data_IF_659158357149
#
_entry.id   IF_659158357149
#
_cell.length_a   1.000
_cell.length_b   1.000
_cell.length_c   1.000
_cell.angle_alpha   90.00
_cell.angle_beta   90.00
_cell.angle_gamma   90.00
#
_symmetry.space_group_name_H-M   'P 1'
#
loop_
_entity.id
_entity.type
_entity.pdbx_description
1 polymer ?
#
# COMPACT_ATOMS: atom_id res chain seq x y z
N UNK A 1 36.06 28.38 27.36
CA UNK A 1 35.65 27.33 27.45
C UNK A 1 34.18 27.31 27.25
N UNK A 2 33.52 27.00 26.03
CA UNK A 2 32.63 26.68 25.42
C UNK A 2 31.78 25.96 26.66
N UNK A 3 31.04 26.42 27.90
CA UNK A 3 30.78 24.97 28.78
C UNK A 3 29.57 24.24 28.20
N UNK A 4 28.77 24.65 26.89
CA UNK A 4 27.95 23.99 26.27
C UNK A 4 28.25 22.56 25.44
N UNK A 5 29.76 22.36 24.59
CA UNK A 5 29.93 21.99 23.78
C UNK A 5 30.09 20.23 23.92
N UNK A 6 29.81 20.01 25.46
CA UNK A 6 29.80 18.71 26.37
C UNK A 6 29.13 18.39 26.30
N UNK A 7 27.80 18.66 25.75
CA UNK A 7 26.57 18.41 25.94
C UNK A 7 25.91 17.19 24.76
N UNK A 8 25.11 16.25 24.83
CA UNK A 8 24.79 15.53 23.51
C UNK A 8 23.17 14.81 24.13
N UNK A 9 22.54 14.94 23.34
CA UNK A 9 21.27 13.76 23.18
C UNK A 9 21.36 12.56 23.02
N UNK A 10 21.26 11.53 24.10
CA UNK A 10 21.70 10.14 24.05
C UNK A 10 20.29 9.58 24.10
N UNK A 11 19.76 8.63 22.37
CA UNK A 11 19.22 8.01 22.73
C UNK A 11 18.85 6.44 22.44
N UNK A 12 18.36 5.82 23.34
CA UNK A 12 18.37 4.57 23.72
C UNK A 12 17.56 3.40 23.41
N UNK A 13 18.06 1.83 22.92
CA UNK A 13 16.82 1.05 22.86
C UNK A 13 17.03 0.13 23.71
N UNK A 14 15.84 -0.08 24.08
CA UNK A 14 15.84 -1.60 24.94
C UNK A 14 15.84 -2.26 24.36
N UNK A 15 16.90 -3.82 24.70
CA UNK A 15 17.32 -4.91 24.38
C UNK A 15 16.69 -6.11 25.02
N UNK A 16 15.38 -6.81 24.67
CA UNK A 16 14.60 -7.21 25.85
C UNK A 16 15.28 -8.95 25.66
N UNK A 17 16.15 -9.15 25.48
CA UNK A 17 16.88 -10.17 25.35
C UNK A 17 17.83 -10.62 26.56
N UNK A 18 18.76 -9.14 26.03
CA UNK A 18 19.68 -8.99 27.31
C UNK A 18 19.16 -8.00 28.74
N UNK A 19 18.04 -7.60 28.27
CA UNK A 19 17.41 -6.61 29.65
C UNK A 19 18.44 -5.25 29.88
N UNK A 20 18.99 -4.71 28.82
CA UNK A 20 19.98 -3.56 28.78
C UNK A 20 19.25 -2.43 28.00
N UNK A 21 20.12 -1.33 27.81
CA UNK A 21 19.49 0.24 27.19
C UNK A 21 20.62 -0.47 26.40
N UNK A 22 20.75 0.03 25.13
CA UNK A 22 21.48 0.01 24.19
C UNK A 22 21.52 1.39 23.33
N UNK A 23 22.42 2.38 22.91
CA UNK A 23 22.57 3.15 21.92
C UNK A 23 22.18 3.15 20.95
N UNK A 24 21.25 3.75 20.04
CA UNK A 24 21.21 3.63 18.43
C UNK A 24 21.84 4.66 18.11
N UNK A 25 23.25 4.78 17.31
CA UNK A 25 24.02 6.03 16.93
C UNK A 25 24.83 5.03 15.90
N UNK A 26 24.91 5.48 14.67
CA UNK A 26 25.31 4.85 13.34
C UNK A 26 27.17 5.01 13.05
N UNK A 27 28.27 4.17 13.09
CA UNK A 27 29.29 3.99 12.11
C UNK A 27 30.47 4.53 13.48
N UNK A 28 29.75 5.53 14.49
CA UNK A 28 31.30 5.82 15.09
C UNK A 28 30.95 5.54 16.80
N UNK A 29 32.16 4.38 17.78
CA UNK A 29 31.78 4.53 18.83
C UNK A 29 32.25 5.56 19.81
N UNK A 30 32.46 7.09 19.45
CA UNK A 30 31.90 7.79 20.62
C UNK A 30 30.76 8.56 19.72
N UNK A 31 29.46 8.49 20.13
CA UNK A 31 28.09 9.02 20.11
C UNK A 31 28.27 10.71 19.75
N UNK A 32 28.22 10.64 18.29
CA UNK A 32 28.31 11.94 17.88
C UNK A 32 27.42 13.08 17.87
N UNK A 33 27.09 13.73 19.00
CA UNK A 33 26.49 15.18 19.40
C UNK A 33 25.79 15.44 17.88
N UNK A 34 24.40 15.53 17.65
CA UNK A 34 24.33 17.11 17.07
C UNK A 34 24.92 18.06 17.70
N UNK A 35 25.75 19.55 17.36
CA UNK A 35 26.15 20.12 17.69
C UNK A 35 25.44 21.56 17.68
N UNK A 36 24.87 21.03 19.35
CA UNK A 36 24.22 22.35 19.91
C UNK A 36 24.61 23.66 19.37
N UNK A 37 25.07 23.94 17.91
CA UNK A 37 25.37 25.27 17.16
C UNK A 37 24.16 26.14 18.39
N UNK A 38 24.57 26.83 19.12
CA UNK A 38 23.42 28.35 19.64
C UNK A 38 23.21 29.52 18.76
N UNK A 39 22.93 28.90 17.41
CA UNK A 39 22.50 30.46 16.87
C UNK A 39 21.14 30.57 17.18
N UNK A 40 20.43 31.26 18.14
CA UNK A 40 18.99 31.49 18.50
C UNK A 40 17.96 30.45 18.20
N UNK A 41 18.23 30.02 18.59
CA UNK A 41 16.82 28.39 18.54
C UNK A 41 16.91 27.05 19.48
N UNK A 42 15.66 26.54 19.25
CA UNK A 42 15.98 24.86 20.16
C UNK A 42 16.26 24.37 19.29
N UNK A 43 17.42 23.29 20.36
CA UNK A 43 17.81 22.45 19.04
C UNK A 43 16.88 21.24 19.18
N UNK A 44 16.71 20.80 17.55
CA UNK A 44 15.90 19.50 17.17
C UNK A 44 16.86 18.43 16.69
N UNK A 45 16.27 17.46 17.12
CA UNK A 45 16.53 16.08 16.21
C UNK A 45 15.74 15.24 15.55
N UNK A 46 16.29 14.74 14.24
CA UNK A 46 14.79 13.74 13.88
C UNK A 46 15.60 12.71 13.91
N UNK A 47 14.69 11.47 14.02
CA UNK A 47 15.47 9.91 14.11
C UNK A 47 14.37 9.18 13.31
N UNK A 48 14.41 8.72 12.10
CA UNK A 48 13.60 8.03 11.22
C UNK A 48 13.92 6.11 11.32
N UNK A 49 12.97 5.55 10.43
CA UNK A 49 13.59 4.17 10.69
C UNK A 49 13.76 3.38 11.79
N UNK A 50 13.10 3.89 13.28
CA UNK A 50 13.16 2.88 14.31
C UNK A 50 12.15 2.07 13.77
N UNK A 51 12.82 0.76 14.59
CA UNK A 51 12.32 -0.55 13.99
C UNK A 51 11.08 -0.81 15.34
N UNK A 52 10.57 -1.42 15.70
CA UNK A 52 9.50 -1.82 17.09
C UNK A 52 10.36 -1.72 18.37
N UNK A 53 9.84 -1.52 19.51
CA UNK A 53 10.74 -1.51 20.28
C UNK A 53 10.46 -0.46 21.75
N UNK A 54 10.88 -0.44 22.89
CA UNK A 54 11.07 0.43 23.77
C UNK A 54 12.08 1.52 23.63
N UNK A 55 11.95 2.81 23.86
CA UNK A 55 12.58 3.55 23.63
C UNK A 55 12.81 4.67 24.98
N UNK A 56 14.02 5.43 24.61
CA UNK A 56 14.56 6.39 26.05
C UNK A 56 15.50 7.39 25.46
N UNK A 57 15.10 8.60 25.80
CA UNK A 57 16.02 9.83 25.64
C UNK A 57 16.66 10.30 26.94
N UNK A 58 18.08 11.01 27.01
CA UNK A 58 17.93 12.11 27.52
C UNK A 58 19.27 12.98 27.41
N UNK A 59 19.82 13.73 28.06
CA UNK A 59 20.44 15.22 28.15
C UNK A 59 21.65 14.28 28.78
N UNK A 60 23.13 13.62 28.03
CA UNK A 60 24.32 13.35 28.85
C UNK A 60 25.32 14.84 28.56
N UNK A 61 26.60 14.48 29.41
CA UNK A 61 27.72 15.45 29.93
C UNK A 61 28.72 14.79 29.84
N UNK A 62 29.59 15.32 29.31
CA UNK A 62 30.92 14.05 28.91
C UNK A 62 32.11 15.42 29.49
N UNK A 63 32.02 16.48 29.82
CA UNK A 63 32.94 17.73 30.45
C UNK A 63 33.44 17.52 32.13
N UNK A 64 34.45 18.00 32.42
CA UNK A 64 35.23 17.85 33.93
C UNK A 64 34.51 18.30 35.15
N UNK A 65 33.75 19.72 34.42
CA UNK A 65 33.05 20.35 35.51
C UNK A 65 31.32 20.47 35.28
N UNK A 66 30.84 19.74 35.38
CA UNK A 66 29.28 19.81 35.25
C UNK A 66 28.26 20.81 35.79
N UNK A 67 27.69 21.77 35.30
CA UNK A 67 26.88 22.84 35.86
C UNK A 67 25.57 22.28 35.33
N UNK A 68 24.63 21.38 36.44
CA UNK A 68 23.18 21.08 35.92
C UNK A 68 22.30 21.86 35.15
N UNK A 69 22.13 22.22 33.50
CA UNK A 69 21.14 22.67 33.06
C UNK A 69 20.11 22.33 33.51
N UNK A 70 19.11 22.94 33.78
CA UNK A 70 17.47 22.71 34.14
C UNK A 70 16.61 22.78 32.72
N UNK A 71 17.22 22.06 31.97
CA UNK A 71 16.63 22.08 30.23
C UNK A 71 15.58 21.18 30.56
N UNK A 72 14.14 21.59 29.93
CA UNK A 72 13.67 20.20 29.80
C UNK A 72 13.43 19.75 28.36
N UNK A 73 13.59 18.00 28.07
CA UNK A 73 13.74 17.24 26.88
C UNK A 73 12.46 17.04 26.50
N UNK A 74 12.04 17.73 25.32
CA UNK A 74 10.30 17.27 25.05
C UNK A 74 10.86 16.44 23.24
N UNK A 75 9.82 15.65 23.65
CA UNK A 75 9.90 15.09 22.00
C UNK A 75 8.55 14.39 21.44
N UNK A 76 8.71 14.39 20.43
CA UNK A 76 7.27 13.95 19.69
C UNK A 76 7.49 12.92 19.42
N UNK A 77 7.11 11.51 19.09
CA UNK A 77 6.93 10.14 18.56
C UNK A 77 5.71 10.01 17.21
N UNK A 78 5.79 10.23 16.13
CA UNK A 78 4.90 9.19 15.52
C UNK A 78 4.96 7.26 15.87
N UNK A 79 4.19 7.33 16.09
CA UNK A 79 3.87 5.88 16.62
C UNK A 79 2.55 5.16 14.74
N UNK A 80 3.92 4.56 14.53
CA UNK A 80 2.93 3.24 13.40
C UNK A 80 2.39 1.93 13.96
N UNK A 81 1.15 2.17 14.13
CA UNK A 81 0.46 0.93 14.18
C UNK A 81 -0.06 0.19 13.53
N UNK A 82 0.66 -1.22 12.93
CA UNK A 82 -0.08 -1.95 11.83
C UNK A 82 -1.00 -2.81 11.99
N UNK A 83 -1.39 -3.17 13.02
CA UNK A 83 -2.69 -3.81 13.53
C UNK A 83 -3.89 -3.07 13.24
N UNK A 84 -4.52 -1.80 12.94
CA UNK A 84 -5.28 -0.88 12.47
C UNK A 84 -5.29 -0.34 11.43
N UNK A 85 -5.96 -1.03 10.32
CA UNK A 85 -6.35 -0.30 8.78
C UNK A 85 -6.99 0.98 9.03
N UNK A 86 -6.41 2.18 8.78
CA UNK A 86 -7.07 3.49 8.63
C UNK A 86 -7.92 3.99 7.66
N UNK A 87 -7.36 2.94 6.63
CA UNK A 87 -8.37 3.39 5.48
C UNK A 87 -7.51 2.41 4.10
N UNK A 88 -8.62 1.84 3.61
CA UNK A 88 -8.49 1.33 1.95
C UNK A 88 -8.29 2.35 0.87
N UNK A 89 -7.41 1.70 0.11
CA UNK A 89 -7.45 3.12 -1.27
C UNK A 89 -7.61 1.67 -1.93
N UNK A 90 -8.06 2.14 -3.34
CA UNK A 90 -7.82 1.38 -4.76
C UNK A 90 -7.47 2.17 -5.93
N UNK A 91 -6.96 1.57 -6.86
CA UNK A 91 -6.10 2.18 -7.80
C UNK A 91 -7.52 1.14 -8.92
N UNK A 92 -8.19 1.58 -10.03
CA UNK A 92 -8.31 1.18 -11.19
C UNK A 92 -7.62 0.71 -12.19
N UNK A 93 -8.22 -0.43 -12.85
CA UNK A 93 -7.29 -0.96 -13.29
C UNK A 93 -8.07 -0.70 -15.09
N UNK A 94 -7.29 -0.57 -15.97
CA UNK A 94 -7.44 -0.39 -17.81
C UNK A 94 -7.15 -1.82 -18.47
N UNK A 95 -7.89 -1.99 -19.51
CA UNK A 95 -6.96 -2.98 -20.73
C UNK A 95 -8.34 -2.95 -21.82
N UNK A 96 -8.08 -4.09 -22.28
CA UNK A 96 -9.01 -4.26 -23.61
C UNK A 96 -9.57 -5.82 -23.65
N UNK A 97 -10.45 -5.90 -23.94
CA UNK A 97 -11.31 -7.06 -23.65
C UNK A 97 -11.02 -7.94 -25.28
N UNK A 98 -10.68 -7.28 -26.32
CA UNK A 98 -10.32 -7.97 -27.68
C UNK A 98 -9.00 -8.09 -27.81
N UNK A 99 -8.45 -7.17 -27.44
CA UNK A 99 -6.79 -7.47 -27.90
C UNK A 99 -5.61 -7.93 -26.80
N UNK A 100 -6.29 -7.88 -25.77
CA UNK A 100 -5.27 -8.32 -24.10
C UNK A 100 -5.73 -9.94 -24.12
N UNK A 101 -3.87 -10.27 -24.04
CA UNK A 101 -4.75 -11.91 -24.08
C UNK A 101 -4.92 -12.10 -22.19
N UNK A 102 -5.97 -13.50 -22.58
CA UNK A 102 -6.65 -13.85 -21.47
C UNK A 102 -5.82 -14.26 -20.58
N UNK A 103 -6.01 -15.29 -19.86
CA UNK A 103 -5.24 -16.08 -18.33
C UNK A 103 -4.54 -16.83 -19.44
N UNK A 104 -5.21 -17.60 -20.05
CA UNK A 104 -4.24 -19.02 -21.01
C UNK A 104 -3.26 -18.62 -22.40
N UNK A 105 -3.49 -17.11 -22.37
CA UNK A 105 -2.99 -16.23 -23.28
C UNK A 105 -3.58 -16.26 -24.93
N UNK A 106 -4.20 -16.21 -24.83
CA UNK A 106 -5.70 -16.60 -26.16
C UNK A 106 -6.01 -14.89 -26.05
N UNK A 107 -5.41 -14.30 -27.92
CA UNK A 107 -6.60 -13.26 -27.66
C UNK A 107 -7.23 -13.47 -28.41
N UNK A 108 -8.33 -12.50 -28.47
CA UNK A 108 -10.10 -12.97 -29.02
C UNK A 108 -9.81 -12.73 -30.71
N UNK A 109 -10.09 -13.67 -31.34
CA UNK A 109 -9.75 -14.25 -32.77
C UNK A 109 -11.49 -13.17 -33.50
N UNK A 110 -11.11 -11.78 -33.03
CA UNK A 110 -12.28 -10.70 -33.62
C UNK A 110 -12.10 -10.41 -35.06
N UNK A 111 -12.80 -10.19 -35.96
CA UNK A 111 -12.60 -9.87 -37.26
C UNK A 111 -12.09 -8.17 -36.76
N UNK A 112 -11.40 -7.58 -38.02
CA UNK A 112 -11.33 -5.87 -37.75
C UNK A 112 -12.14 -5.00 -37.90
N UNK A 113 -13.58 -5.09 -37.78
CA UNK A 113 -14.88 -4.52 -38.39
C UNK A 113 -15.29 -4.80 -36.77
N UNK A 114 -14.93 -5.87 -36.07
CA UNK A 114 -15.90 -6.38 -34.94
C UNK A 114 -15.53 -5.53 -33.60
N UNK A 115 -17.16 -5.02 -32.89
CA UNK A 115 -16.87 -4.24 -32.20
C UNK A 115 -17.82 -4.80 -30.34
N UNK A 116 -17.52 -4.73 -29.37
CA UNK A 116 -18.49 -4.50 -28.36
C UNK A 116 -19.66 -4.43 -28.38
N UNK A 117 -20.74 -4.91 -28.54
CA UNK A 117 -22.47 -4.47 -28.89
C UNK A 117 -22.88 -4.61 -27.25
N UNK A 118 -22.91 -5.47 -26.29
CA UNK A 118 -23.33 -6.01 -25.18
C UNK A 118 -22.66 -6.20 -24.34
N UNK A 119 -22.66 -5.86 -22.66
CA UNK A 119 -21.93 -6.22 -21.75
C UNK A 119 -23.53 -6.56 -20.52
N UNK A 120 -23.27 -7.93 -19.93
CA UNK A 120 -24.42 -8.37 -18.82
C UNK A 120 -25.68 -7.76 -19.62
N UNK A 121 -26.11 -7.90 -20.59
CA UNK A 121 -27.48 -7.69 -21.37
C UNK A 121 -27.50 -5.88 -21.68
N UNK A 122 -26.92 -5.15 -21.49
CA UNK A 122 -26.80 -3.82 -21.19
C UNK A 122 -25.87 -3.50 -22.54
N UNK A 123 -26.56 -2.35 -23.76
CA UNK A 123 -25.95 -2.30 -24.68
C UNK A 123 -25.11 -1.14 -24.57
N UNK A 124 -23.62 -1.16 -25.62
CA UNK A 124 -22.86 -0.50 -25.48
C UNK A 124 -23.01 0.54 -26.39
N UNK A 125 -23.20 2.08 -26.40
CA UNK A 125 -23.12 3.24 -26.89
C UNK A 125 -22.08 3.39 -27.73
N UNK A 126 -22.10 3.58 -29.35
CA UNK A 126 -20.71 3.89 -29.95
C UNK A 126 -19.92 5.24 -29.60
N UNK A 127 -20.69 6.37 -28.56
CA UNK A 127 -20.06 7.50 -28.54
C UNK A 127 -19.33 7.41 -27.24
N UNK A 128 -20.64 7.13 -26.17
CA UNK A 128 -20.56 7.03 -24.69
C UNK A 128 -20.09 5.65 -24.10
N UNK A 129 -20.05 5.12 -24.90
CA UNK A 129 -19.68 3.72 -24.43
C UNK A 129 -20.56 3.19 -23.30
N UNK A 130 -20.41 1.84 -22.05
CA UNK A 130 -21.75 1.85 -20.88
C UNK A 130 -20.50 1.56 -19.83
N UNK A 131 -21.63 2.27 -18.81
CA UNK A 131 -21.32 1.85 -17.65
C UNK A 131 -22.00 0.17 -16.81
N UNK A 132 -21.23 -0.29 -16.54
CA UNK A 132 -21.89 -1.53 -15.77
C UNK A 132 -21.77 -1.43 -14.23
N UNK A 133 -22.52 -1.22 -13.37
CA UNK A 133 -22.04 -2.06 -11.66
C UNK A 133 -22.05 -3.34 -11.66
N UNK A 134 -20.60 -3.61 -11.01
CA UNK A 134 -20.65 -4.94 -10.28
C UNK A 134 -21.23 -5.24 -9.30
N UNK A 135 -20.82 -5.98 -8.29
CA UNK A 135 -20.78 -6.52 -7.36
C UNK A 135 -19.76 -6.05 -6.36
N UNK A 136 -18.55 -5.96 -6.61
CA UNK A 136 -17.18 -5.42 -5.95
C UNK A 136 -16.81 -4.12 -6.74
N UNK A 137 -17.36 -3.41 -8.10
CA UNK A 137 -16.84 -2.63 -8.53
C UNK A 137 -17.38 -1.78 -9.41
N UNK A 138 -17.48 -1.04 -10.74
CA UNK A 138 -17.83 -0.33 -11.65
C UNK A 138 -16.77 -0.81 -12.87
N UNK A 139 -17.49 -1.46 -13.86
CA UNK A 139 -17.02 -1.30 -15.04
C UNK A 139 -17.21 -0.28 -16.16
N UNK A 140 -16.54 0.38 -16.39
CA UNK A 140 -17.00 1.39 -17.87
C UNK A 140 -15.82 1.02 -19.00
N UNK A 141 -16.84 0.70 -20.11
CA UNK A 141 -16.72 0.00 -21.48
C UNK A 141 -16.89 0.86 -22.98
N UNK A 142 -16.20 0.63 -23.67
CA UNK A 142 -16.66 1.45 -25.44
C UNK A 142 -16.70 -0.12 -26.67
N UNK A 143 -17.09 0.20 -27.21
CA UNK A 143 -16.86 -0.62 -28.68
C UNK A 143 -16.40 -1.00 -29.25
N UNK A 144 -14.74 -0.27 -28.88
CA UNK A 144 -13.55 -0.93 -29.42
C UNK A 144 -13.06 -1.77 -28.36
N UNK A 145 -13.68 -1.88 -27.32
CA UNK A 145 -13.26 -3.22 -26.06
C UNK A 145 -12.62 -2.49 -24.90
N UNK A 146 -12.29 -1.22 -25.12
CA UNK A 146 -11.91 -0.45 -23.95
C UNK A 146 -12.17 -0.19 -22.56
N UNK A 147 -11.71 -0.71 -21.60
CA UNK A 147 -12.28 -0.49 -20.49
C UNK A 147 -11.41 -0.52 -19.23
N UNK A 148 -12.41 0.54 -18.32
CA UNK A 148 -11.71 0.62 -17.10
C UNK A 148 -12.80 0.09 -15.50
N UNK A 149 -12.06 -0.74 -14.58
CA UNK A 149 -13.00 -1.04 -13.48
C UNK A 149 -12.02 -0.46 -12.60
N UNK A 150 -13.05 -0.01 -11.94
CA UNK A 150 -12.83 0.85 -10.65
C UNK A 150 -13.66 0.26 -9.45
N UNK A 151 -12.63 -0.47 -8.55
CA UNK A 151 -13.46 -1.22 -7.48
C UNK A 151 -14.14 0.11 -6.52
N UNK A 152 -14.86 -1.08 -5.53
CA UNK A 152 -15.53 -0.15 -4.48
C UNK A 152 -14.59 0.03 -3.42
N UNK A 153 -14.62 0.72 -2.69
CA UNK A 153 -13.38 0.79 -1.29
C UNK A 153 -13.48 -0.07 -0.16
N UNK A 154 -14.21 -1.23 0.21
CA UNK A 154 -13.88 -1.89 0.94
C UNK A 154 -13.32 -3.37 0.94
N UNK A 155 -12.65 -3.30 1.96
CA UNK A 155 -11.52 -4.44 2.08
C UNK A 155 -12.45 -5.79 2.22
N UNK A 156 -13.32 -5.66 2.68
CA UNK A 156 -14.25 -6.89 2.53
C UNK A 156 -13.99 -7.55 1.02
N UNK A 157 -14.23 -6.82 -0.03
CA UNK A 157 -13.96 -7.56 -1.63
C UNK A 157 -12.45 -7.69 -1.82
N UNK A 158 -11.52 -7.88 -1.01
CA UNK A 158 -10.49 -8.71 -1.38
C UNK A 158 -10.71 -10.31 -1.63
N UNK A 159 -9.56 -10.88 -2.61
CA UNK A 159 -9.86 -11.77 -2.90
C UNK A 159 -10.77 -12.32 -3.48
N UNK A 160 -12.14 -11.34 -4.04
CA UNK A 160 -13.23 -11.80 -4.80
C UNK A 160 -13.25 -11.00 -6.07
N UNK A 161 -14.48 -11.47 -6.89
CA UNK A 161 -14.37 -11.49 -8.13
C UNK A 161 -15.55 -11.15 -8.70
N UNK A 162 -15.35 -9.97 -9.85
CA UNK A 162 -16.33 -9.73 -10.28
C UNK A 162 -16.61 -9.74 -12.09
N UNK A 163 -17.49 -10.27 -12.60
CA UNK A 163 -17.67 -11.07 -13.61
C UNK A 163 -18.28 -10.47 -14.45
N UNK A 164 -18.33 -10.08 -15.78
CA UNK A 164 -18.78 -9.47 -16.98
C UNK A 164 -19.18 -10.20 -18.51
N UNK A 165 -20.02 -10.64 -18.81
CA UNK A 165 -20.22 -11.38 -19.67
C UNK A 165 -20.25 -10.40 -21.05
N UNK A 166 -19.41 -10.11 -22.49
CA UNK A 166 -19.52 -9.07 -23.36
C UNK A 166 -19.87 -10.00 -24.36
N UNK A 167 -21.11 -9.78 -25.62
CA UNK A 167 -20.85 -9.76 -26.80
C UNK A 167 -20.16 -9.05 -27.66
N UNK A 168 -19.43 -9.71 -28.63
CA UNK A 168 -18.77 -9.18 -30.05
C UNK A 168 -19.62 -8.98 -30.96
N UNK A 169 -20.14 -8.28 -31.54
CA UNK A 169 -20.73 -8.26 -33.27
C UNK A 169 -19.78 -8.01 -34.26
N UNK A 170 -20.05 -8.21 -35.38
CA UNK A 170 -19.45 -8.23 -36.61
C UNK A 170 -20.42 -7.45 -37.28
N UNK A 171 -20.33 -5.88 -37.42
CA UNK A 171 -21.64 -5.41 -37.64
C UNK A 171 -21.67 -6.00 -39.09
N UNK A 172 -20.33 -6.13 -40.61
CA UNK A 172 -20.70 -6.83 -41.66
C UNK A 172 -21.52 -7.91 -41.53
N UNK A 173 -21.37 -8.90 -40.99
CA UNK A 173 -21.59 -10.04 -41.20
C UNK A 173 -23.03 -10.67 -40.53
N UNK A 174 -23.23 -9.99 -39.15
CA UNK A 174 -24.17 -10.06 -38.21
C UNK A 174 -23.85 -11.18 -37.28
N UNK A 175 -22.82 -11.65 -37.16
CA UNK A 175 -22.27 -12.39 -36.63
C UNK A 175 -21.86 -12.04 -34.84
N UNK A 176 -22.15 -12.75 -34.42
CA UNK A 176 -22.14 -12.53 -33.03
C UNK A 176 -21.03 -13.58 -31.62
N UNK A 177 -20.29 -12.91 -31.12
CA UNK A 177 -19.79 -14.20 -30.00
C UNK A 177 -19.85 -13.58 -28.94
N UNK A 178 -19.83 -14.51 -27.93
CA UNK A 178 -19.94 -13.98 -26.29
C UNK A 178 -18.52 -14.40 -25.24
N UNK A 179 -17.82 -13.77 -24.72
CA UNK A 179 -16.53 -13.90 -23.96
C UNK A 179 -17.41 -13.69 -22.36
N UNK A 180 -16.17 -13.45 -21.23
CA UNK A 180 -16.45 -13.32 -20.24
C UNK A 180 -15.16 -12.77 -19.36
N UNK A 181 -15.24 -10.93 -18.87
CA UNK A 181 -14.26 -10.66 -18.38
C UNK A 181 -14.37 -10.76 -16.85
N UNK A 182 -13.20 -11.42 -16.52
CA UNK A 182 -13.05 -11.61 -14.82
C UNK A 182 -12.25 -10.90 -14.45
N UNK A 183 -12.60 -9.82 -13.25
CA UNK A 183 -12.03 -8.80 -12.63
C UNK A 183 -11.54 -9.56 -11.08
N UNK A 184 -10.38 -9.66 -10.70
CA UNK A 184 -10.38 -10.18 -9.78
C UNK A 184 -9.82 -9.27 -8.44
N UNK A 185 -9.74 -9.03 -7.48
CA UNK A 185 -9.26 -7.81 -6.44
C UNK A 185 -8.38 -8.62 -5.67
N UNK A 186 -7.26 -7.91 -6.03
CA UNK A 186 -5.76 -8.63 -5.40
C UNK A 186 -5.42 -7.62 -4.30
N UNK A 187 -3.90 -7.30 -3.64
CA UNK A 187 -3.58 -6.50 -2.36
C UNK A 187 -2.05 -7.23 -2.76
N UNK A 188 -1.36 -6.48 -2.49
CA UNK A 188 0.15 -6.72 -3.15
C UNK A 188 0.46 -7.36 -1.10
N UNK A 189 -0.23 -6.57 -0.30
CA UNK A 189 -0.15 -6.70 1.22
C UNK A 189 -0.72 -7.47 1.51
N UNK A 190 -1.83 -8.63 0.95
CA UNK A 190 -2.42 -9.61 1.25
C UNK A 190 -2.09 -11.17 0.79
N UNK A 191 -1.24 -11.70 0.88
CA UNK A 191 -0.99 -13.01 0.60
C UNK A 191 -2.61 -13.93 -0.10
N UNK A 192 -2.73 -14.16 -0.90
CA UNK A 192 -3.84 -14.99 -1.92
C UNK A 192 -3.81 -15.45 -2.86
N UNK A 193 -4.36 -17.11 -3.12
CA UNK A 193 -3.52 -18.08 -4.14
C UNK A 193 -5.04 -18.06 -4.83
N UNK A 194 -4.95 -17.41 -6.10
CA UNK A 194 -5.89 -17.87 -7.32
C UNK A 194 -5.86 -19.23 -8.17
N UNK A 195 -7.49 -19.80 -8.75
CA UNK A 195 -7.34 -20.70 -8.92
C UNK A 195 -7.65 -20.31 -10.65
N UNK A 196 -6.30 -20.46 -11.13
CA UNK A 196 -5.84 -19.89 -12.47
C UNK A 196 -6.78 -20.95 -13.77
N UNK A 197 -7.06 -22.16 -12.81
CA UNK A 197 -7.92 -22.97 -14.02
C UNK A 197 -9.38 -22.65 -13.81
N UNK A 198 -9.92 -22.12 -12.97
CA UNK A 198 -11.26 -21.00 -13.15
C UNK A 198 -11.22 -19.99 -12.06
N UNK A 199 -11.11 -18.90 -13.11
CA UNK A 199 -11.27 -17.36 -12.83
C UNK A 199 -12.37 -16.89 -11.94
N UNK A 200 -13.15 -17.72 -12.29
CA UNK A 200 -14.43 -17.27 -11.79
C UNK A 200 -14.83 -17.36 -10.00
N UNK A 201 -13.68 -18.18 -9.55
CA UNK A 201 -13.73 -18.52 -7.83
C UNK A 201 -13.13 -17.25 -6.91
N UNK A 202 -13.33 -16.87 -5.70
CA UNK A 202 -12.61 -15.78 -5.07
C UNK A 202 -11.26 -16.87 -4.89
N UNK A 203 -10.30 -15.63 -4.44
CA UNK A 203 -9.05 -16.48 -3.64
C UNK A 203 -9.25 -17.15 -2.14
N UNK A 204 -8.39 -18.47 -2.32
CA UNK A 204 -7.62 -18.55 -0.83
C UNK A 204 -7.04 -17.60 -0.42
N UNK A 205 -7.31 -16.63 0.67
CA UNK A 205 -6.71 -15.82 1.41
C UNK A 205 -5.71 -16.77 2.48
N UNK A 206 -4.46 -16.90 2.22
CA UNK A 206 -3.74 -17.78 2.93
C UNK A 206 -3.10 -17.49 4.08
N UNK A 207 -3.51 -16.17 4.59
CA UNK A 207 -2.74 -15.44 5.73
C UNK A 207 -3.90 -15.24 6.49
N UNK A 208 -3.50 -15.62 7.76
CA UNK A 208 -4.93 -14.80 9.06
C UNK A 208 -4.39 -13.49 8.83
N UNK A 209 -6.14 -12.76 8.95
CA UNK A 209 -5.80 -11.78 9.28
C UNK A 209 -4.85 -11.27 10.25
N UNK A 210 -3.48 -10.11 10.29
CA UNK A 210 -2.73 -10.33 10.37
C UNK A 210 -1.88 -10.82 11.64
N UNK A 211 -1.49 -12.35 11.76
CA UNK A 211 0.49 -12.02 12.52
C UNK A 211 1.29 -12.28 11.65
N UNK A 212 1.74 -11.22 11.53
CA UNK A 212 3.71 -11.55 10.67
C UNK A 212 4.08 -12.41 10.07
N UNK A 213 4.16 -11.60 8.59
CA UNK A 213 5.71 -11.80 7.70
C UNK A 213 5.56 -11.20 7.00
N UNK A 214 6.48 -10.36 6.35
CA UNK A 214 7.12 -9.69 4.79
C UNK A 214 7.79 -10.81 4.36
N UNK A 215 7.63 -10.98 3.19
CA UNK A 215 8.71 -11.31 2.35
C UNK A 215 8.19 -10.80 0.86
N UNK A 216 9.05 -10.40 0.37
CA UNK A 216 8.81 -9.26 -1.12
C UNK A 216 8.44 -9.92 -2.14
N UNK A 217 8.09 -8.83 -2.96
CA UNK A 217 7.78 -9.05 -4.39
C UNK A 217 6.26 -8.55 -5.13
N UNK A 218 6.20 -7.36 -5.55
CA UNK A 218 5.45 -6.18 -5.82
C UNK A 218 4.19 -6.56 -7.14
N UNK A 219 3.19 -6.36 -6.76
CA UNK A 219 2.23 -6.39 -7.89
C UNK A 219 0.58 -5.55 -8.36
N UNK A 220 0.61 -4.47 -7.93
CA UNK A 220 -0.51 -3.56 -7.82
C UNK A 220 -1.85 -3.72 -7.21
N UNK A 221 -1.84 -2.86 -6.02
CA UNK A 221 -2.08 -3.13 -4.46
C UNK A 221 -3.15 -2.05 -4.26
N UNK A 222 -4.41 -2.99 -3.44
CA UNK A 222 -5.02 -2.24 -2.10
C UNK A 222 -4.11 -1.46 -1.19
N UNK A 223 -3.47 -0.87 -1.13
CA UNK A 223 -2.60 -0.27 -0.57
C UNK A 223 -3.52 -0.06 1.01
N UNK A 224 -2.96 -0.47 2.27
CA UNK A 224 -3.44 -0.10 3.53
C UNK A 224 -2.49 0.91 4.28
N UNK A 225 -3.65 1.89 4.20
CA UNK A 225 -3.07 3.24 5.24
C UNK A 225 -3.37 2.79 6.77
N UNK A 226 -2.00 2.44 7.51
CA UNK A 226 -1.89 2.57 8.70
C UNK A 226 -1.85 3.87 9.64
N UNK A 227 -2.67 4.23 10.71
CA UNK A 227 -2.63 5.93 11.33
C UNK A 227 -0.95 5.53 11.87
N UNK A 228 -0.77 6.98 11.71
CA UNK A 228 0.08 7.61 12.41
C UNK A 228 -0.38 8.18 13.21
N UNK A 229 0.11 8.11 14.55
CA UNK A 229 -0.25 8.83 15.55
C UNK A 229 0.70 9.22 16.57
N UNK A 230 0.63 10.65 16.39
CA UNK A 230 1.92 11.45 16.99
C UNK A 230 1.58 11.33 18.91
N UNK A 231 2.48 10.79 19.67
CA UNK A 231 2.78 11.03 20.82
C UNK A 231 3.34 12.00 21.43
N UNK A 232 3.23 12.38 22.57
CA UNK A 232 3.73 13.59 23.18
C UNK A 232 4.72 12.88 24.22
N UNK A 233 6.07 12.54 24.87
CA UNK A 233 6.75 12.28 25.61
C UNK A 233 7.16 13.28 26.65
#
# INVERSE_FOLDING_TARGET
ADLLSDYAIVVQKFDEATGQWVSIGGTNPEASLIDLSLIGGTPTAVLEGLDAGQYRAFIGYEGLLGVGLGGTLTGTMDVYNPYIVASYSVEPISGNVIKDASLTGEVDAASSSAVISQVNGIAVDPVAGATITGTYGTLVIDQDGNYTYTPTVDGANLGQVDQFTYTLLDPVTGNTSEATLYVRLDSDSVDMTWNDTDPSQPAVITSPLPVDAMDNVASAEIDMVYPVTTEVL
#
